data_IF_118100982711
#
_entry.id   IF_118100982711
#
_cell.length_a   1.000
_cell.length_b   1.000
_cell.length_c   1.000
_cell.angle_alpha   90.00
_cell.angle_beta   90.00
_cell.angle_gamma   90.00
#
_symmetry.space_group_name_H-M   'P 1'
#
loop_
_entity.id
_entity.type
_entity.pdbx_description
1 polymer ?
#
# COMPACT_ATOMS: atom_id res chain seq x y z
N UNK A 1 28.35 -6.19 -9.28
CA UNK A 1 26.65 -5.59 -9.52
C UNK A 1 25.91 -5.20 -8.23
N UNK A 2 25.39 -6.64 -8.12
CA UNK A 2 24.43 -6.55 -6.75
C UNK A 2 24.83 -5.62 -5.56
N UNK A 3 25.99 -5.72 -5.28
CA UNK A 3 25.84 -5.32 -3.62
C UNK A 3 26.47 -4.26 -3.92
N UNK A 4 26.85 -3.66 -5.16
CA UNK A 4 27.12 -2.04 -5.27
C UNK A 4 26.05 -1.76 -5.05
N UNK A 5 24.83 -2.27 -5.65
CA UNK A 5 23.68 -1.27 -5.69
C UNK A 5 22.74 -1.27 -4.29
N UNK A 6 22.97 -2.30 -3.20
CA UNK A 6 22.94 -2.43 -2.04
C UNK A 6 23.17 -1.48 -1.06
N UNK A 7 24.57 -1.05 -1.66
CA UNK A 7 25.05 -0.19 -0.41
C UNK A 7 25.03 1.11 -0.99
N UNK A 8 24.56 1.04 -2.31
CA UNK A 8 24.36 2.66 -3.02
C UNK A 8 22.60 3.02 -2.27
N UNK A 9 22.24 1.70 -1.72
CA UNK A 9 20.49 2.42 -1.75
C UNK A 9 20.79 2.27 0.11
N UNK A 10 21.40 2.47 0.78
CA UNK A 10 22.12 2.55 2.25
C UNK A 10 22.36 4.06 2.39
N UNK A 11 23.00 4.85 1.20
CA UNK A 11 23.41 5.67 1.27
C UNK A 11 22.90 7.17 1.34
N UNK A 12 21.40 6.75 0.71
CA UNK A 12 20.46 8.10 0.82
C UNK A 12 19.39 7.27 1.18
N UNK A 13 19.55 7.86 2.83
CA UNK A 13 18.00 7.82 3.54
C UNK A 13 17.51 8.56 3.36
N UNK A 14 16.35 8.03 3.00
CA UNK A 14 15.09 9.64 3.41
C UNK A 14 14.33 9.96 4.14
N UNK A 15 14.43 11.27 4.27
CA UNK A 15 14.18 11.75 5.20
C UNK A 15 12.25 11.67 6.09
N UNK A 16 12.02 10.80 5.28
CA UNK A 16 10.24 10.46 5.29
C UNK A 16 10.16 8.97 5.51
N UNK A 17 9.17 8.36 6.25
CA UNK A 17 8.88 6.81 6.21
C UNK A 17 8.24 6.74 4.93
N UNK A 18 9.12 5.99 3.81
CA UNK A 18 8.73 5.46 3.04
C UNK A 18 7.12 4.02 3.05
N UNK A 19 6.20 4.63 3.35
CA UNK A 19 4.97 3.42 3.93
C UNK A 19 4.24 4.12 2.53
N UNK A 20 3.63 2.63 1.78
CA UNK A 20 2.64 2.22 0.87
C UNK A 20 1.27 1.51 1.48
N UNK A 21 0.45 2.52 1.07
CA UNK A 21 -0.82 1.20 1.45
C UNK A 21 -1.66 1.36 0.34
N UNK A 22 -2.31 -0.39 0.13
CA UNK A 22 -3.21 -0.44 -0.91
C UNK A 22 -4.52 -1.32 0.18
N UNK A 23 -5.31 -0.58 -0.43
CA UNK A 23 -6.57 -1.51 0.14
C UNK A 23 -7.54 -2.05 -1.27
N UNK A 24 -7.76 -3.04 -1.46
CA UNK A 24 -8.86 -3.81 -2.51
C UNK A 24 -9.92 -4.07 -1.66
N UNK A 25 -11.21 -4.20 -2.79
CA UNK A 25 -12.63 -4.54 -2.02
C UNK A 25 -12.55 -5.76 -2.89
N UNK A 26 -12.69 -7.11 -2.93
CA UNK A 26 -12.94 -7.96 -4.06
C UNK A 26 -14.85 -8.56 -3.82
N UNK A 27 -15.51 -8.10 -5.20
CA UNK A 27 -16.39 -8.64 -5.30
C UNK A 27 -16.75 -10.05 -4.57
N UNK A 28 -15.90 -10.68 -4.81
CA UNK A 28 -15.99 -12.17 -3.79
C UNK A 28 -16.40 -12.13 -2.46
N UNK A 29 -16.01 -11.26 -1.79
CA UNK A 29 -15.89 -10.96 0.06
C UNK A 29 -18.01 -10.52 -0.06
N UNK A 30 -18.39 -10.23 -1.20
CA UNK A 30 -19.55 -9.92 -0.72
C UNK A 30 -20.55 -10.79 -1.49
N UNK A 31 -19.63 -12.27 -1.91
CA UNK A 31 -20.66 -13.59 -2.57
C UNK A 31 -20.75 -13.49 -4.01
N UNK A 32 -20.07 -12.08 -4.56
CA UNK A 32 -20.92 -11.65 -5.96
C UNK A 32 -19.76 -11.33 -6.79
N UNK A 33 -19.99 -12.19 -8.12
CA UNK A 33 -19.23 -11.32 -9.29
C UNK A 33 -19.12 -9.87 -10.14
N UNK A 34 -17.96 -9.83 -10.10
CA UNK A 34 -17.94 -8.49 -10.67
C UNK A 34 -18.94 -8.39 -11.99
N UNK A 35 -19.57 -7.38 -12.43
CA UNK A 35 -20.70 -7.04 -13.36
C UNK A 35 -20.35 -6.91 -14.34
N UNK A 36 -18.80 -5.81 -14.33
CA UNK A 36 -18.66 -5.57 -15.68
C UNK A 36 -18.43 -6.57 -16.61
N UNK A 37 -17.62 -5.88 -17.74
CA UNK A 37 -17.87 -7.08 -19.49
C UNK A 37 -16.68 -7.67 -18.96
N UNK A 38 -15.38 -7.57 -18.38
CA UNK A 38 -13.96 -8.01 -17.89
C UNK A 38 -14.49 -9.02 -16.86
N UNK A 39 -15.88 -9.06 -15.98
CA UNK A 39 -15.91 -9.84 -14.45
C UNK A 39 -14.43 -9.89 -13.90
N UNK A 40 -13.88 -8.68 -13.69
CA UNK A 40 -12.37 -8.29 -13.14
C UNK A 40 -13.08 -7.10 -12.11
N UNK A 41 -12.59 -7.08 -10.87
CA UNK A 41 -12.19 -5.48 -10.45
C UNK A 41 -11.78 -4.86 -11.33
N UNK A 42 -12.13 -3.48 -11.26
CA UNK A 42 -11.28 -1.91 -12.13
C UNK A 42 -10.32 -1.65 -11.20
N UNK A 43 -10.21 -0.70 -11.53
CA UNK A 43 -8.97 0.24 -11.06
C UNK A 43 -9.33 0.69 -9.59
N UNK A 44 -8.78 0.95 -8.98
CA UNK A 44 -9.33 2.16 -7.92
C UNK A 44 -10.22 2.28 -7.58
N UNK A 45 -11.60 2.28 -6.65
CA UNK A 45 -12.29 2.60 -6.71
C UNK A 45 -12.24 4.21 -5.40
N UNK A 46 -13.14 5.45 -5.90
CA UNK A 46 -12.69 6.24 -4.47
C UNK A 46 -12.94 5.92 -3.09
N UNK A 47 -13.92 4.95 -3.11
CA UNK A 47 -13.95 4.09 -0.93
C UNK A 47 -12.52 3.49 -0.95
N UNK A 48 -12.25 2.62 -1.80
CA UNK A 48 -11.07 2.02 -1.64
C UNK A 48 -9.95 3.12 -1.11
N UNK A 49 -9.91 4.06 -2.02
CA UNK A 49 -8.51 5.43 -2.23
C UNK A 49 -9.17 5.80 -0.97
N UNK A 50 -9.90 6.08 -0.63
CA UNK A 50 -10.36 6.79 1.10
C UNK A 50 -9.91 5.99 1.99
N UNK A 51 -10.80 4.49 1.98
CA UNK A 51 -10.40 3.37 3.19
C UNK A 51 -8.51 3.51 3.55
N UNK A 52 -7.94 3.17 2.05
CA UNK A 52 -6.40 3.33 2.26
C UNK A 52 -6.32 4.47 3.10
N UNK A 53 -6.22 5.37 2.60
CA UNK A 53 -5.81 6.56 2.92
C UNK A 53 -5.96 6.65 5.21
N UNK A 54 -7.48 6.03 4.94
CA UNK A 54 -7.86 6.10 6.81
C UNK A 54 -6.79 5.34 7.58
N UNK A 55 -6.55 4.31 6.85
CA UNK A 55 -5.36 3.12 7.17
C UNK A 55 -4.18 3.89 7.49
N UNK A 56 -3.30 4.71 6.04
CA UNK A 56 -2.29 5.39 6.37
C UNK A 56 -2.22 6.27 7.40
N UNK A 57 -3.30 7.29 7.75
CA UNK A 57 -3.35 8.53 8.73
C UNK A 57 -3.17 7.93 10.15
N UNK A 58 -3.94 6.79 10.41
CA UNK A 58 -3.65 6.42 11.48
C UNK A 58 -2.70 5.32 11.93
N UNK A 59 -1.79 4.81 11.10
CA UNK A 59 -0.32 3.87 11.37
C UNK A 59 0.52 5.05 11.56
N UNK A 60 0.53 5.43 10.14
CA UNK A 60 1.61 6.48 9.77
C UNK A 60 2.68 7.28 11.73
N UNK A 61 1.82 7.73 12.52
CA UNK A 61 2.20 8.29 13.92
C UNK A 61 2.82 7.28 14.90
N UNK A 62 2.36 5.88 14.35
CA UNK A 62 2.73 4.99 15.52
C UNK A 62 4.39 4.38 15.16
N UNK A 63 4.70 4.60 13.95
CA UNK A 63 6.36 4.31 13.54
C UNK A 63 7.26 5.06 14.52
N UNK A 64 8.07 4.30 14.74
CA UNK A 64 9.26 5.03 15.45
C UNK A 64 9.45 6.56 14.84
N UNK A 65 10.40 7.19 15.53
CA UNK A 65 11.09 8.39 14.71
C UNK A 65 11.90 7.79 13.80
N UNK A 66 12.85 8.13 12.36
CA UNK A 66 13.77 7.42 12.08
C UNK A 66 13.56 6.62 11.51
N UNK A 67 12.14 5.81 11.24
CA UNK A 67 12.00 4.25 11.00
C UNK A 67 11.95 4.86 9.20
N UNK A 68 12.78 4.15 8.36
CA UNK A 68 13.15 4.79 6.93
C UNK A 68 12.88 3.42 6.29
N UNK A 69 12.71 2.49 6.71
CA UNK A 69 12.45 0.96 5.78
C UNK A 69 11.23 0.89 4.93
N UNK A 70 11.10 0.50 3.43
CA UNK A 70 10.09 0.24 3.12
C UNK A 70 9.25 -0.87 3.24
N UNK A 71 7.66 0.19 3.32
CA UNK A 71 6.58 -0.79 3.86
C UNK A 71 5.46 -0.71 3.59
N UNK A 72 5.42 -2.24 2.41
CA UNK A 72 3.83 -1.75 2.17
C UNK A 72 2.73 -2.92 3.12
N UNK A 73 1.79 -2.06 3.58
CA UNK A 73 0.28 -2.65 3.70
C UNK A 73 -0.39 -2.91 3.06
N UNK A 74 -1.05 -4.64 2.71
CA UNK A 74 -1.94 -4.49 1.31
C UNK A 74 -3.13 -5.02 2.33
N UNK A 75 -4.25 -4.16 2.44
CA UNK A 75 -5.61 -4.59 2.79
C UNK A 75 -6.70 -5.32 1.76
N UNK A 76 -7.05 -6.71 1.76
CA UNK A 76 -7.74 -7.25 0.75
C UNK A 76 -9.24 -7.69 1.54
N UNK A 77 -9.98 -7.02 1.38
CA UNK A 77 -11.52 -7.35 1.72
C UNK A 77 -12.06 -7.94 0.68
#
# INVERSE_FOLDING_TARGET
MIYMKYKLQQLIQPSFLPLTVDYREKAAAAGRIPTNYLRKELGLTDHEILTGRMIDRSIRPLFLNGYVYDTQVKGVS
#
